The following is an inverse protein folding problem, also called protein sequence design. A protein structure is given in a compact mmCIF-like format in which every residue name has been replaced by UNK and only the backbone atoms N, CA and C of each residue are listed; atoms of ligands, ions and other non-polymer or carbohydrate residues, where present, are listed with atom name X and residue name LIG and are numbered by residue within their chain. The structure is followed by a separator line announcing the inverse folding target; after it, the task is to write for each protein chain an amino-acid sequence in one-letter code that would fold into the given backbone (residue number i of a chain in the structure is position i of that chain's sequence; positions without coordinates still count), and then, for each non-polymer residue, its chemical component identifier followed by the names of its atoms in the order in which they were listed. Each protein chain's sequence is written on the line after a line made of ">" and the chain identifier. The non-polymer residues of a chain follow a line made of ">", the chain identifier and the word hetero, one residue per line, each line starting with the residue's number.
data_IF_673166956959
#
_entry.id   IF_673166956959
#
_cell.length_a   1.000
_cell.length_b   1.000
_cell.length_c   1.000
_cell.angle_alpha   90.00
_cell.angle_beta   90.00
_cell.angle_gamma   90.00
#
_symmetry.space_group_name_H-M   'P 1'
#
loop_
_entity.id
_entity.type
_entity.pdbx_description
1 polymer ?
#
# COMPACT_ATOMS: atom_id res chain seq x y z
N UNK A 1 -8.63 7.67 16.64
CA UNK A 1 -8.87 8.18 15.27
C UNK A 1 -10.27 8.90 14.99
N UNK A 2 -10.28 9.40 14.06
CA UNK A 2 -11.02 10.47 13.52
C UNK A 2 -11.87 9.89 12.94
N UNK A 3 -13.61 10.27 12.32
CA UNK A 3 -13.96 9.87 11.41
C UNK A 3 -13.30 9.71 9.91
N UNK A 4 -13.66 8.98 9.39
CA UNK A 4 -12.90 8.74 8.35
C UNK A 4 -14.13 8.84 6.68
N UNK A 5 -14.06 9.85 5.98
CA UNK A 5 -15.37 9.79 5.18
C UNK A 5 -14.94 8.71 4.17
N UNK A 6 -15.82 7.58 3.96
CA UNK A 6 -15.78 7.07 2.51
C UNK A 6 -15.60 8.46 1.25
N UNK A 7 -14.68 7.43 0.36
CA UNK A 7 -14.21 8.32 -0.60
C UNK A 7 -12.80 9.33 -0.11
N UNK A 8 -12.77 9.30 0.96
CA UNK A 8 -11.57 9.51 0.81
C UNK A 8 -10.15 8.86 0.32
N UNK A 9 -9.43 10.24 -0.57
CA UNK A 9 -8.45 9.04 -1.15
C UNK A 9 -6.92 10.01 -0.97
N UNK A 10 -6.37 9.16 -1.75
CA UNK A 10 -4.93 10.06 -2.17
C UNK A 10 -3.92 9.38 -2.92
N UNK A 11 -2.76 9.80 -3.20
CA UNK A 11 -2.04 9.19 -4.43
C UNK A 11 -0.74 9.20 -3.75
N UNK A 12 0.22 8.08 -4.49
CA UNK A 12 1.45 8.29 -4.11
C UNK A 12 2.20 7.78 -5.24
N UNK A 13 3.30 8.73 -5.78
CA UNK A 13 3.47 8.61 -7.29
C UNK A 13 5.66 8.72 -6.78
N UNK A 14 5.71 7.61 -7.77
CA UNK A 14 7.47 7.27 -7.65
C UNK A 14 7.71 6.84 -9.01
N UNK A 15 8.89 6.91 -9.53
CA UNK A 15 9.34 6.62 -10.35
C UNK A 15 10.29 5.15 -9.82
N UNK A 16 10.38 5.10 -11.39
CA UNK A 16 10.85 3.22 -11.07
C UNK A 16 11.79 3.19 -10.98
N UNK A 17 12.80 2.64 -10.48
CA UNK A 17 14.14 2.78 -10.42
C UNK A 17 14.53 1.11 -10.30
N UNK A 18 16.36 1.40 -10.96
CA UNK A 18 16.73 -0.25 -10.84
C UNK A 18 16.39 -1.21 -9.83
N UNK A 19 16.24 -0.91 -8.72
CA UNK A 19 16.37 -1.49 -7.38
C UNK A 19 14.76 -1.94 -7.23
N UNK A 20 13.90 -1.32 -7.81
CA UNK A 20 12.11 -1.46 -8.25
C UNK A 20 11.96 -2.46 -8.80
N UNK A 21 13.53 -2.77 -9.60
CA UNK A 21 12.91 -4.26 -11.09
C UNK A 21 12.47 -5.84 -10.59
N UNK A 22 11.98 -6.36 -11.00
CA UNK A 22 11.63 -8.24 -10.80
C UNK A 22 13.38 -8.70 -10.63
N UNK A 23 14.16 -8.56 -11.75
CA UNK A 23 15.35 -9.35 -11.66
C UNK A 23 15.81 -8.87 -10.93
N UNK A 24 16.01 -7.84 -10.55
CA UNK A 24 17.02 -7.01 -8.94
C UNK A 24 16.39 -7.40 -7.76
N UNK A 25 15.00 -7.13 -7.55
CA UNK A 25 14.47 -7.14 -6.17
C UNK A 25 14.18 -8.58 -5.79
N UNK A 26 13.87 -9.87 -6.70
CA UNK A 26 13.62 -11.11 -6.66
C UNK A 26 14.77 -12.09 -7.31
N UNK A 27 14.87 -12.41 -8.47
CA UNK A 27 15.32 -13.18 -9.18
C UNK A 27 15.79 -12.92 -10.58
N UNK A 28 17.38 -13.00 -10.67
CA UNK A 28 17.72 -12.05 -11.69
C UNK A 28 17.37 -13.25 -13.24
N UNK A 29 16.53 -13.97 -12.94
CA UNK A 29 15.84 -14.61 -13.96
C UNK A 29 14.78 -13.86 -14.86
N UNK A 30 13.90 -13.28 -14.06
CA UNK A 30 12.77 -12.34 -14.29
C UNK A 30 13.52 -11.05 -15.27
N UNK A 31 12.51 -10.67 -15.66
CA UNK A 31 12.19 -9.46 -16.60
C UNK A 31 12.63 -8.46 -15.90
N UNK A 32 13.16 -7.07 -16.68
CA UNK A 32 13.34 -5.67 -16.25
C UNK A 32 12.22 -4.84 -16.19
N UNK A 33 11.24 -5.33 -15.14
CA UNK A 33 10.45 -4.60 -15.19
C UNK A 33 9.57 -4.35 -13.82
N UNK A 34 9.07 -3.17 -13.49
CA UNK A 34 8.32 -3.08 -11.91
C UNK A 34 8.50 -4.70 -11.50
N UNK A 35 8.49 -4.83 -10.52
CA UNK A 35 8.21 -6.41 -9.09
C UNK A 35 6.78 -5.74 -8.71
N UNK A 36 6.08 -6.89 -8.84
CA UNK A 36 4.70 -7.38 -8.28
C UNK A 36 4.97 -6.63 -6.92
N UNK A 37 5.50 -6.96 -6.20
CA UNK A 37 5.67 -6.58 -4.68
C UNK A 37 5.90 -5.33 -4.16
N UNK A 38 6.36 -4.53 -4.88
CA UNK A 38 6.95 -3.04 -5.19
C UNK A 38 5.53 -2.19 -5.63
N UNK A 39 4.96 -2.54 -6.56
CA UNK A 39 3.75 -1.88 -7.20
C UNK A 39 2.60 -2.14 -5.93
N UNK A 40 2.63 -2.98 -5.12
CA UNK A 40 1.81 -3.24 -3.63
C UNK A 40 2.20 -2.33 -3.10
N UNK A 41 3.57 -2.02 -2.71
CA UNK A 41 3.97 -0.90 -1.80
C UNK A 41 3.84 0.14 -2.05
N UNK A 42 3.19 0.57 -3.44
CA UNK A 42 2.87 2.00 -3.85
C UNK A 42 1.85 2.27 -3.38
N UNK A 43 1.04 1.41 -3.78
CA UNK A 43 -0.69 1.41 -3.08
C UNK A 43 -0.79 1.45 -2.03
N UNK A 44 0.19 0.22 -1.03
CA UNK A 44 -0.02 0.32 0.14
C UNK A 44 -0.04 2.16 0.69
N UNK A 45 1.53 2.52 0.19
CA UNK A 45 1.50 4.13 0.82
C UNK A 45 0.60 5.07 0.68
N UNK A 46 -0.13 5.12 -0.73
CA UNK A 46 -1.31 5.91 -1.43
C UNK A 46 -2.66 5.44 -0.13
N UNK A 47 -2.63 4.07 0.55
CA UNK A 47 -3.45 4.18 1.31
C UNK A 47 -3.25 4.88 2.60
N UNK A 48 -1.97 4.50 3.14
CA UNK A 48 -1.85 4.94 4.28
C UNK A 48 -1.95 6.56 4.12
N UNK A 49 -1.31 7.34 2.79
CA UNK A 49 -1.09 8.52 3.10
C UNK A 49 -3.16 8.96 3.29
N UNK A 50 -3.66 8.01 2.54
CA UNK A 50 -5.31 8.70 2.53
C UNK A 50 -5.87 8.90 4.24
N UNK A 51 -5.52 7.80 4.98
CA UNK A 51 -6.18 8.11 6.57
C UNK A 51 -5.11 8.50 7.28
N UNK A 52 -3.35 8.97 7.07
CA UNK A 52 -3.29 9.45 8.24
C UNK A 52 -3.91 10.89 8.72
N UNK A 53 -4.13 11.50 7.94
CA UNK A 53 -4.96 13.19 8.76
C UNK A 53 -5.59 12.52 9.77
N UNK A 54 -6.64 11.25 9.77
CA UNK A 54 -7.76 10.76 10.64
C UNK A 54 -6.64 10.07 11.84
N UNK A 55 -5.37 10.06 11.94
CA UNK A 55 -5.07 9.31 13.00
C UNK A 55 -4.67 10.21 13.75
N UNK A 56 -4.84 9.57 15.30
CA UNK A 56 -4.23 10.24 16.46
C UNK A 56 -3.22 10.27 16.53
N UNK A 57 -2.38 10.84 18.12
CA UNK A 57 -1.24 10.96 18.63
C UNK A 57 -1.37 9.58 19.04
N UNK A 58 -0.24 8.31 18.48
CA UNK A 58 -0.09 7.27 19.47
C UNK A 58 -0.82 5.87 18.91
N UNK A 59 -1.26 6.37 17.29
CA UNK A 59 -2.47 5.48 16.40
C UNK A 59 -1.20 5.31 15.25
N UNK A 60 -1.38 3.99 14.35
CA UNK A 60 -0.75 3.62 12.85
C UNK A 60 -2.00 2.94 12.56
N UNK A 61 -1.57 2.69 11.91
CA UNK A 61 -2.47 1.39 10.40
C UNK A 61 -1.99 0.17 9.84
N UNK A 62 -2.05 -1.04 10.15
CA UNK A 62 -0.91 -2.16 9.57
C UNK A 62 -1.94 -2.79 8.59
N UNK A 63 -1.30 -2.97 7.60
CA UNK A 63 -2.00 -3.56 6.22
C UNK A 63 -2.37 -5.22 6.91
N UNK A 64 -3.32 -5.51 6.55
CA UNK A 64 -3.82 -6.87 6.85
C UNK A 64 -4.45 -8.04 5.58
N UNK A 65 -4.75 -7.24 4.62
CA UNK A 65 -5.29 -7.82 3.14
C UNK A 65 -4.84 -7.22 2.31
N UNK A 66 -4.84 -8.14 1.57
CA UNK A 66 -4.10 -7.15 -0.37
C UNK A 66 -4.60 -8.19 -1.19
N UNK A 67 -5.17 -7.66 -2.12
CA UNK A 67 -5.77 -8.58 -3.37
C UNK A 67 -6.41 -8.11 -4.39
N UNK A 68 -4.83 -7.76 -5.40
CA UNK A 68 -4.61 -7.41 -6.34
C UNK A 68 -4.21 -8.12 -7.81
N UNK A 69 -4.05 -7.67 -8.99
CA UNK A 69 -3.95 -7.62 -9.89
C UNK A 69 -2.74 -6.83 -10.30
N UNK A 70 -1.92 -7.54 -11.11
CA UNK A 70 -0.79 -7.00 -11.83
C UNK A 70 -0.97 -6.93 -13.39
N UNK A 71 -1.76 -6.43 -13.63
CA UNK A 71 -2.41 -6.13 -15.31
C UNK A 71 -1.24 -6.28 -15.99
N UNK A 72 -0.09 -5.14 -16.29
CA UNK A 72 0.79 -4.89 -17.10
C UNK A 72 2.33 -4.26 -16.91
N UNK A 73 2.96 -4.70 -17.59
CA UNK A 73 4.61 -4.28 -17.06
C UNK A 73 5.35 -2.76 -17.19
N UNK A 74 5.65 -2.06 -16.30
CA UNK A 74 6.32 -1.03 -16.32
C UNK A 74 7.55 -1.30 -16.35
N UNK A 75 8.66 -0.64 -17.57
CA UNK A 75 9.93 -0.67 -17.50
C UNK A 75 10.79 0.76 -16.51
N UNK A 76 11.93 0.42 -16.19
CA UNK A 76 12.60 1.80 -15.16
C UNK A 76 12.57 2.97 -15.61
N UNK A 77 12.22 4.31 -15.29
CA UNK A 77 12.27 5.29 -15.89
C UNK A 77 11.09 5.94 -15.77
N UNK A 78 9.60 5.03 -15.70
CA UNK A 78 8.58 5.41 -15.75
C UNK A 78 8.29 5.85 -14.54
N UNK A 79 6.87 6.79 -14.48
CA UNK A 79 6.34 7.10 -12.93
C UNK A 79 5.27 6.56 -12.74
N UNK A 80 5.42 5.83 -11.58
CA UNK A 80 3.94 5.50 -11.31
C UNK A 80 3.05 6.02 -10.14
N UNK A 81 1.76 6.47 -10.86
CA UNK A 81 0.75 6.67 -9.63
C UNK A 81 -0.14 5.49 -9.23
N UNK A 82 0.60 5.67 -7.88
CA UNK A 82 -1.00 4.63 -7.63
C UNK A 82 -2.10 5.62 -6.87
N UNK A 83 -3.13 5.34 -6.50
CA UNK A 83 -4.12 5.80 -5.78
C UNK A 83 -4.77 4.55 -4.70
N UNK A 84 -5.39 5.09 -3.59
CA UNK A 84 -6.18 4.58 -2.96
C UNK A 84 -7.56 5.53 -2.42
N UNK A 85 -8.85 4.54 -2.85
CA UNK A 85 -9.91 5.44 -2.29
C UNK A 85 -10.36 4.97 -0.65
N UNK A 86 -10.78 5.33 -0.05
CA UNK A 86 -11.59 4.47 1.23
C UNK A 86 -12.68 4.43 0.90
N UNK A 87 -13.33 2.79 0.98
CA UNK A 87 -14.78 2.62 0.42
C UNK A 87 -15.57 2.09 1.85
N UNK A 88 -14.95 1.87 2.54
CA UNK A 88 -15.67 1.24 3.92
C UNK A 88 -14.52 1.50 5.00
N UNK A 89 -15.31 1.66 6.29
CA UNK A 89 -14.53 1.99 7.38
C UNK A 89 -15.63 1.21 8.56
N UNK A 90 -15.20 0.08 8.99
CA UNK A 90 -15.76 -0.62 10.43
C UNK A 90 -15.04 -0.42 11.78
N UNK A 91 -15.45 0.24 12.47
CA UNK A 91 -14.68 0.27 13.47
C UNK A 91 -12.87 0.89 13.12
N UNK A 92 -12.23 -0.21 13.84
CA UNK A 92 -10.90 0.16 13.31
C UNK A 92 -10.85 -0.36 11.87
N UNK A 93 -11.44 -1.29 11.35
CA UNK A 93 -11.10 -1.98 10.00
C UNK A 93 -11.16 -0.61 9.02
N UNK A 94 -10.35 -0.47 7.87
CA UNK A 94 -10.49 0.29 6.98
C UNK A 94 -10.39 -0.29 5.57
N UNK A 95 -11.23 -0.78 5.05
CA UNK A 95 -11.17 -1.25 3.18
C UNK A 95 -10.62 0.14 1.93
N UNK A 96 -9.95 -0.37 1.01
CA UNK A 96 -9.99 0.39 -0.01
C UNK A 96 -10.18 -0.10 -0.89
N UNK A 97 -10.04 0.91 -2.15
CA UNK A 97 -10.01 0.73 -3.52
C UNK A 97 -8.63 0.91 -4.03
N UNK A 98 -7.90 0.19 -4.83
CA UNK A 98 -6.39 0.98 -4.98
C UNK A 98 -6.44 0.64 -6.45
N UNK A 99 -5.55 1.50 -7.12
CA UNK A 99 -4.96 1.21 -8.58
C UNK A 99 -3.79 2.05 -8.44
N UNK A 100 -2.87 1.69 -9.75
CA UNK A 100 -1.52 1.91 -10.44
C UNK A 100 -1.75 2.29 -11.52
N UNK A 101 -1.27 3.37 -12.15
CA UNK A 101 -0.98 3.90 -13.81
C UNK A 101 0.33 3.91 -13.92
N UNK A 102 1.04 3.86 -15.28
CA UNK A 102 2.66 4.51 -15.43
C UNK A 102 2.75 5.24 -16.39
N UNK A 103 1.62 5.79 -16.91
CA UNK A 103 1.75 7.45 -17.51
C UNK A 103 0.80 6.69 -18.92
N UNK A 104 1.05 5.39 -19.27
CA UNK A 104 0.28 4.78 -20.45
C UNK A 104 -0.54 3.88 -20.34
N UNK A 105 -0.81 3.17 -19.36
CA UNK A 105 -2.06 2.70 -19.09
C UNK A 105 -1.73 1.98 -17.29
N UNK A 106 -3.32 1.54 -17.27
CA UNK A 106 -3.47 0.85 -15.76
C UNK A 106 -2.60 -0.27 -15.76
N UNK A 107 -1.73 -0.52 -14.87
CA UNK A 107 -1.11 -1.10 -14.41
C UNK A 107 -1.20 -2.25 -13.41
N UNK A 108 -2.03 -1.56 -12.49
CA UNK A 108 -2.57 -2.87 -11.16
C UNK A 108 -3.65 -2.25 -10.62
N UNK A 109 -4.79 -3.03 -10.22
CA UNK A 109 -5.59 -2.67 -9.56
C UNK A 109 -6.47 -3.84 -8.53
N UNK A 110 -7.03 -3.19 -7.66
CA UNK A 110 -8.04 -4.25 -6.34
C UNK A 110 -8.68 -3.68 -5.49
N UNK A 111 -8.23 -4.45 -4.34
CA UNK A 111 -8.65 -4.12 -2.93
C UNK A 111 -7.82 -3.87 -1.68
N UNK A 112 -7.37 -3.45 -0.85
CA UNK A 112 -6.60 -3.84 -0.01
C UNK A 112 -7.29 -3.12 1.87
N UNK A 113 -6.78 -3.77 2.67
CA UNK A 113 -7.66 -3.60 4.08
C UNK A 113 -6.20 -3.03 5.08
N UNK A 114 -6.54 -2.16 6.20
CA UNK A 114 -5.80 -2.01 7.14
C UNK A 114 -6.79 -2.12 8.40
N UNK A 115 -5.84 -2.22 9.30
CA UNK A 115 -6.50 -1.76 10.86
C UNK A 115 -5.61 -1.01 11.54
N UNK A 116 -6.29 -0.07 12.25
CA UNK A 116 -5.72 0.85 12.93
C UNK A 116 -5.72 0.52 14.46
N UNK A 117 -4.34 0.60 14.93
CA UNK A 117 -3.42 0.05 16.32
C UNK A 117 -3.25 1.54 16.81
N UNK A 118 -3.27 1.10 18.35
CA UNK A 118 -2.55 1.82 19.34
C UNK A 118 -1.11 1.14 19.41
N UNK A 119 -0.35 2.05 19.18
CA UNK A 119 1.30 1.48 19.41
C UNK A 119 2.07 1.07 20.49
N UNK A 120 1.42 1.62 21.31
CA UNK A 120 1.87 1.10 22.89
C UNK A 120 1.22 -0.46 23.03
N UNK A 121 0.09 -0.99 22.41
CA UNK A 121 -0.53 -1.83 22.95
C UNK A 121 0.00 -2.77 21.95
N UNK A 122 -0.25 -2.21 20.66
CA UNK A 122 0.48 -3.55 19.82
C UNK A 122 2.15 -3.87 19.76
N UNK A 123 2.53 -3.13 20.20
CA UNK A 123 4.35 -3.33 20.93
C UNK A 123 4.58 -3.84 21.95
N UNK A 124 3.58 -3.68 23.07
CA UNK A 124 3.73 -4.49 23.84
C UNK A 124 3.38 -6.30 23.50
N UNK A 125 2.32 -6.48 22.66
CA UNK A 125 1.86 -8.05 22.35
C UNK A 125 3.22 -8.32 21.40
N UNK A 126 3.85 -7.28 20.60
CA UNK A 126 5.02 -8.07 20.27
C UNK A 126 5.99 -8.29 20.58
N UNK A 127 6.35 -7.53 21.93
CA UNK A 127 7.56 -7.86 23.21
C UNK A 127 7.05 -9.51 23.60
N UNK A 128 6.12 -9.48 23.88
CA UNK A 128 5.50 -10.90 24.40
C UNK A 128 5.79 -11.92 23.07
N UNK A 129 5.69 -11.94 21.44
CA UNK A 129 6.06 -12.83 20.70
C UNK A 129 7.18 -13.29 21.28
N UNK A 130 8.15 -12.18 20.60
CA UNK A 130 9.44 -11.84 21.08
C UNK A 130 9.99 -13.03 21.64
N UNK A 131 9.77 -12.86 23.08
CA UNK A 131 10.44 -13.69 23.90
C UNK A 131 9.98 -15.28 23.81
N UNK A 132 9.48 -16.12 23.00
CA UNK A 132 9.27 -17.49 22.87
C UNK A 132 9.98 -17.82 21.78
#
# INVERSE_FOLDING_TARGET
>A
MREIPPGTKATFTLRVLPEHLANRFKDPMLPQVLATPVMILFMENAALAAIRPYLDEGESAVGTAIDVRHLAATPVGHEVRAEAEVVKVEGRQIEFKVSARDGTEVIGSGTHARMVIDLAAFNARLAKKSKR
#
